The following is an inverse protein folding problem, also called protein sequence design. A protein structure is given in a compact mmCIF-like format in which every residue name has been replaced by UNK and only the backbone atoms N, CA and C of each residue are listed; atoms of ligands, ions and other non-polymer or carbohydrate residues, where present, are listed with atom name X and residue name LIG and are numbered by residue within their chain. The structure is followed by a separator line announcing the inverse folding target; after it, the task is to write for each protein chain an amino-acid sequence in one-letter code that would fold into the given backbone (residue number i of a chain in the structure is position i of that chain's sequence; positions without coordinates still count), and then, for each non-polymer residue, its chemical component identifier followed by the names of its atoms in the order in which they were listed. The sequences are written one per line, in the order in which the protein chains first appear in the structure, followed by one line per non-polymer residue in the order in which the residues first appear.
data_IF_151156767706
#
_entry.id   IF_151156767706
#
_cell.length_a   1.000
_cell.length_b   1.000
_cell.length_c   1.000
_cell.angle_alpha   90.00
_cell.angle_beta   90.00
_cell.angle_gamma   90.00
#
_symmetry.space_group_name_H-M   'P 1'
#
loop_
_entity.id
_entity.type
_entity.pdbx_description
1 polymer ?
#
# COMPACT_ATOMS: atom_id res chain seq x y z
N UNK A 1 -6.42 -29.33 3.88
CA UNK A 1 -7.66 -29.51 5.47
C UNK A 1 -7.50 -27.46 5.48
N UNK A 2 -6.18 -26.86 5.95
CA UNK A 2 -5.91 -25.23 5.85
C UNK A 2 -7.77 -24.97 5.25
N UNK A 3 -7.75 -24.90 4.02
CA UNK A 3 -8.32 -24.32 3.34
C UNK A 3 -9.86 -23.79 3.56
N UNK A 4 -10.73 -25.05 4.25
CA UNK A 4 -12.01 -25.41 4.03
C UNK A 4 -12.17 -24.78 5.71
N UNK A 5 -11.13 -24.88 6.85
CA UNK A 5 -11.45 -23.88 7.95
C UNK A 5 -11.11 -22.58 7.76
N UNK A 6 -10.78 -22.32 6.82
CA UNK A 6 -10.64 -20.83 6.22
C UNK A 6 -12.16 -19.90 5.56
N UNK A 7 -12.55 -20.78 5.07
CA UNK A 7 -13.89 -20.83 4.40
C UNK A 7 -15.11 -20.53 5.65
N UNK A 8 -15.00 -21.62 6.18
CA UNK A 8 -15.55 -21.92 7.78
C UNK A 8 -15.64 -20.45 8.30
N UNK A 9 -14.99 -20.07 8.76
CA UNK A 9 -14.19 -18.81 9.64
C UNK A 9 -14.72 -17.73 8.71
N UNK A 10 -14.93 -17.56 7.27
CA UNK A 10 -14.81 -16.49 6.90
C UNK A 10 -16.61 -16.67 6.72
N UNK A 11 -17.48 -17.41 6.97
CA UNK A 11 -18.79 -17.40 6.81
C UNK A 11 -19.45 -17.42 8.16
N UNK A 12 -18.69 -18.19 9.17
CA UNK A 12 -19.34 -17.31 10.59
C UNK A 12 -18.67 -15.71 10.90
N UNK A 13 -17.67 -15.13 10.47
CA UNK A 13 -17.60 -13.99 10.51
C UNK A 13 -18.53 -12.72 9.73
N UNK A 14 -19.06 -13.37 8.55
CA UNK A 14 -20.12 -12.95 7.55
C UNK A 14 -21.52 -12.74 8.68
N UNK A 15 -22.00 -14.18 8.61
CA UNK A 15 -22.84 -14.23 9.14
C UNK A 15 -23.13 -13.80 10.48
N UNK A 16 -22.13 -13.41 11.42
CA UNK A 16 -22.61 -12.39 12.74
C UNK A 16 -22.48 -10.89 12.24
N UNK A 17 -21.50 -10.26 11.42
CA UNK A 17 -21.68 -9.29 10.96
C UNK A 17 -23.12 -8.76 10.48
N UNK A 18 -23.74 -9.44 9.50
CA UNK A 18 -24.95 -9.40 9.13
C UNK A 18 -26.05 -9.32 10.02
N UNK A 19 -26.08 -10.37 11.00
CA UNK A 19 -26.94 -10.56 12.19
C UNK A 19 -26.81 -9.70 13.48
N UNK A 20 -25.20 -8.71 13.40
CA UNK A 20 -25.45 -7.43 14.37
C UNK A 20 -26.06 -6.46 13.64
N UNK A 21 -25.72 -5.99 12.46
CA UNK A 21 -26.12 -4.73 11.45
C UNK A 21 -27.89 -4.95 11.29
N UNK A 22 -28.29 -6.20 11.17
CA UNK A 22 -29.46 -6.17 11.88
C UNK A 22 -30.34 -6.46 12.76
N UNK A 23 -29.83 -6.49 14.00
CA UNK A 23 -30.17 -6.50 15.54
C UNK A 23 -30.15 -5.36 15.87
N UNK A 24 -29.34 -3.99 15.49
CA UNK A 24 -29.49 -2.64 15.79
C UNK A 24 -28.76 -2.02 16.78
N UNK A 25 -28.24 -3.66 17.52
CA UNK A 25 -27.48 -3.92 18.81
C UNK A 25 -25.86 -2.49 18.55
N UNK A 26 -25.73 -2.48 19.39
CA UNK A 26 -24.19 -1.51 19.91
C UNK A 26 -23.51 -2.70 19.90
N UNK A 27 -22.00 -2.63 19.23
CA UNK A 27 -21.51 -3.78 19.02
C UNK A 27 -20.92 -4.71 19.98
N UNK A 28 -20.94 -3.61 21.59
CA UNK A 28 -20.58 -4.27 22.85
C UNK A 28 -21.41 -5.08 23.19
N UNK A 29 -22.62 -4.63 22.82
CA UNK A 29 -23.63 -5.68 23.52
C UNK A 29 -24.19 -7.09 22.84
N UNK A 30 -24.00 -7.21 21.24
CA UNK A 30 -24.21 -8.21 20.45
C UNK A 30 -22.71 -8.95 20.94
N UNK A 31 -21.39 -8.36 20.97
CA UNK A 31 -20.57 -9.47 21.63
C UNK A 31 -20.87 -10.01 22.45
N UNK A 32 -21.34 -9.49 24.18
CA UNK A 32 -22.10 -9.74 24.86
C UNK A 32 -22.93 -11.32 24.54
N UNK A 33 -23.76 -11.05 24.00
CA UNK A 33 -25.26 -11.58 23.96
C UNK A 33 -24.29 -13.12 23.30
N UNK A 34 -23.24 -13.08 21.82
CA UNK A 34 -22.79 -13.94 21.60
C UNK A 34 -21.89 -14.41 22.09
N UNK A 35 -21.23 -14.32 23.71
CA UNK A 35 -19.91 -14.56 22.95
C UNK A 35 -18.40 -14.50 22.20
N UNK A 36 -18.74 -13.37 21.87
CA UNK A 36 -17.56 -13.01 20.72
C UNK A 36 -16.34 -12.12 21.26
N UNK A 37 -15.20 -12.34 20.82
CA UNK A 37 -14.42 -11.03 20.78
C UNK A 37 -14.33 -9.78 20.76
N UNK A 38 -14.22 -8.56 21.50
CA UNK A 38 -14.90 -7.83 20.77
C UNK A 38 -13.68 -7.10 19.62
N UNK A 39 -12.39 -7.58 19.45
CA UNK A 39 -11.23 -6.98 19.58
C UNK A 39 -11.37 -7.76 17.49
N UNK A 40 -11.62 -9.07 17.66
CA UNK A 40 -11.68 -9.83 16.59
C UNK A 40 -13.02 -9.57 15.45
N UNK A 41 -14.10 -9.50 16.34
CA UNK A 41 -15.09 -8.56 15.81
C UNK A 41 -14.78 -7.53 14.86
N UNK A 42 -14.35 -6.28 15.75
CA UNK A 42 -13.65 -4.97 15.08
C UNK A 42 -12.79 -5.26 13.93
N UNK A 43 -11.64 -6.23 13.49
CA UNK A 43 -11.12 -6.25 12.54
C UNK A 43 -11.74 -7.02 12.09
N UNK A 44 -12.69 -7.95 11.99
CA UNK A 44 -13.63 -8.36 11.17
C UNK A 44 -14.82 -7.16 10.41
N UNK A 45 -15.31 -6.81 11.04
CA UNK A 45 -16.00 -5.32 10.70
C UNK A 45 -15.24 -4.92 9.52
N UNK A 46 -14.01 -4.02 10.11
CA UNK A 46 -13.25 -3.31 9.37
C UNK A 46 -12.81 -3.55 8.10
N UNK A 47 -12.54 -5.06 8.27
CA UNK A 47 -12.32 -5.62 6.64
C UNK A 47 -13.39 -6.10 5.84
N UNK A 48 -14.43 -6.34 6.39
CA UNK A 48 -15.37 -5.90 5.66
C UNK A 48 -15.98 -4.53 4.81
N UNK A 49 -15.86 -3.44 5.52
CA UNK A 49 -16.22 -2.26 5.13
C UNK A 49 -15.27 -1.25 4.13
N UNK A 50 -14.28 -1.91 3.84
CA UNK A 50 -12.79 -1.82 3.05
C UNK A 50 -12.92 -1.85 1.29
N UNK A 51 -14.28 -2.33 1.12
CA UNK A 51 -14.73 -1.99 0.14
C UNK A 51 -15.28 -0.61 -1.16
N UNK A 52 -15.42 0.15 -0.09
CA UNK A 52 -15.92 1.05 -0.53
C UNK A 52 -14.62 2.02 -0.36
N UNK A 53 -13.54 1.93 -1.40
CA UNK A 53 -12.83 3.04 -1.36
C UNK A 53 -13.71 4.66 -1.65
N UNK A 54 -13.93 5.31 -1.70
CA UNK A 54 -14.44 6.58 -1.42
C UNK A 54 -13.65 7.68 -2.27
N UNK A 55 -13.62 7.93 -3.64
CA UNK A 55 -13.00 8.50 -4.49
C UNK A 55 -12.31 9.82 -3.53
N UNK A 56 -11.34 9.53 -3.23
CA UNK A 56 -11.17 10.61 -2.08
C UNK A 56 -10.64 11.30 -2.85
N UNK A 57 -9.93 11.24 -4.30
CA UNK A 57 -9.02 11.99 -4.86
C UNK A 57 -7.82 12.07 -4.61
N UNK A 58 -7.93 10.90 -3.93
CA UNK A 58 -6.15 10.62 -3.74
C UNK A 58 -6.12 9.11 -3.70
N UNK A 59 -4.61 9.14 -3.89
CA UNK A 59 -4.46 7.79 -4.67
C UNK A 59 -3.37 7.26 -3.75
N UNK A 60 -3.13 6.37 -2.73
CA UNK A 60 -2.28 5.87 -1.96
C UNK A 60 -0.99 5.50 -3.24
N UNK A 61 -0.09 5.99 -3.16
CA UNK A 61 1.47 5.48 -3.96
C UNK A 61 1.89 4.99 -3.22
N UNK A 62 2.28 3.72 -3.19
CA UNK A 62 3.31 2.74 -2.58
C UNK A 62 4.96 3.45 -3.32
N UNK A 63 6.25 4.23 -3.28
CA UNK A 63 7.34 4.37 -4.06
C UNK A 63 8.05 3.27 -3.36
N UNK A 64 7.96 2.18 -4.27
CA UNK A 64 9.02 0.95 -4.15
C UNK A 64 10.36 2.00 -4.46
N UNK A 65 10.84 2.59 -3.12
CA UNK A 65 11.75 2.80 -3.10
C UNK A 65 13.23 1.60 -3.24
N UNK A 66 13.12 1.05 -4.23
CA UNK A 66 14.41 0.05 -4.71
C UNK A 66 15.47 0.39 -4.00
N UNK A 67 15.98 0.10 -2.85
CA UNK A 67 17.61 0.35 -2.91
C UNK A 67 18.15 -1.27 -4.13
N UNK A 68 17.87 -0.25 -5.36
CA UNK A 68 19.12 -0.92 -6.45
C UNK A 68 20.15 -1.18 -6.02
N UNK A 69 20.89 -2.75 -5.53
CA UNK A 69 22.06 -2.56 -4.78
C UNK A 69 23.17 -2.73 -5.64
N UNK A 70 22.89 -1.90 -6.53
CA UNK A 70 24.61 -1.43 -7.35
C UNK A 70 24.40 -0.17 -6.39
N UNK A 71 26.03 0.53 -6.10
CA UNK A 71 25.93 2.14 -5.67
C UNK A 71 25.89 2.49 -6.93
N UNK A 72 25.08 3.23 -7.13
CA UNK A 72 24.91 4.12 -8.44
C UNK A 72 26.21 5.47 -8.32
N UNK A 73 27.70 5.26 -8.74
CA UNK A 73 28.97 5.30 -8.37
C UNK A 73 28.67 6.05 -9.74
N UNK A 74 27.97 7.02 -9.42
CA UNK A 74 28.43 8.41 -10.65
C UNK A 74 27.75 9.53 -10.38
N UNK A 75 28.22 10.82 -10.51
CA UNK A 75 28.08 12.11 -10.48
C UNK A 75 26.38 12.23 -11.15
N UNK A 76 25.66 13.10 -10.84
CA UNK A 76 24.38 13.57 -11.18
C UNK A 76 24.20 15.49 -11.36
N UNK A 77 23.78 15.58 -12.52
CA UNK A 77 23.66 16.70 -13.02
C UNK A 77 22.10 16.88 -13.72
N UNK A 78 21.64 17.91 -12.96
CA UNK A 78 20.18 18.39 -13.04
C UNK A 78 19.95 19.67 -13.63
N UNK A 79 19.32 20.20 -14.00
CA UNK A 79 19.18 21.55 -15.49
C UNK A 79 18.35 22.11 -15.44
N UNK A 80 17.97 23.27 -15.01
CA UNK A 80 17.06 24.27 -14.62
C UNK A 80 15.56 23.91 -15.94
N UNK A 81 16.00 23.31 -16.65
CA UNK A 81 14.80 22.96 -17.66
C UNK A 81 13.98 21.51 -17.67
N UNK A 82 14.71 20.89 -16.40
CA UNK A 82 14.11 19.34 -15.60
C UNK A 82 15.07 18.50 -15.80
N UNK A 83 15.80 18.92 -17.50
CA UNK A 83 16.48 17.81 -17.74
C UNK A 83 17.95 17.59 -16.65
N UNK A 84 17.88 15.85 -16.51
CA UNK A 84 19.03 14.98 -15.49
C UNK A 84 19.76 13.97 -16.40
N UNK A 85 20.92 14.11 -15.91
CA UNK A 85 22.10 13.43 -16.28
C UNK A 85 22.17 12.62 -15.32
N UNK A 86 22.77 10.93 -15.07
CA UNK A 86 22.95 10.54 -14.07
C UNK A 86 24.13 9.55 -14.25
N UNK A 87 24.79 8.78 -13.34
CA UNK A 87 25.48 7.64 -13.60
C UNK A 87 27.38 8.47 -14.59
N UNK A 88 27.26 9.87 -13.88
CA UNK A 88 28.78 10.15 -14.84
C UNK A 88 29.97 9.57 -13.84
N UNK A 89 30.66 8.89 -14.55
CA UNK A 89 31.98 7.88 -13.58
C UNK A 89 33.44 8.66 -14.58
N UNK A 90 34.22 8.44 -14.04
CA UNK A 90 35.42 8.26 -14.50
C UNK A 90 35.53 7.90 -16.19
N UNK A 91 35.44 6.46 -16.47
CA UNK A 91 35.27 6.39 -17.48
C UNK A 91 34.13 6.92 -18.79
N UNK A 92 33.43 7.45 -18.85
CA UNK A 92 32.12 8.17 -19.41
C UNK A 92 32.69 9.92 -19.38
N UNK A 93 33.65 9.99 -18.75
CA UNK A 93 33.79 11.75 -17.97
C UNK A 93 34.12 12.20 -19.96
N UNK A 94 34.76 11.76 -20.90
CA UNK A 94 35.28 12.17 -21.96
C UNK A 94 34.17 12.71 -23.09
N UNK A 95 32.73 11.87 -22.79
CA UNK A 95 31.79 12.16 -23.75
C UNK A 95 30.81 13.40 -22.94
N UNK A 96 31.10 13.60 -21.67
CA UNK A 96 29.91 14.36 -20.99
C UNK A 96 30.34 16.19 -21.57
N UNK A 97 31.54 16.50 -21.88
CA UNK A 97 31.83 17.77 -22.23
C UNK A 97 31.60 18.06 -23.67
N UNK A 98 31.23 17.04 -24.86
CA UNK A 98 30.47 17.33 -25.88
C UNK A 98 28.99 17.19 -25.33
N UNK A 99 28.37 16.87 -24.85
CA UNK A 99 27.00 16.01 -24.31
C UNK A 99 26.53 17.70 -23.87
N UNK A 100 27.72 18.50 -22.90
CA UNK A 100 27.07 19.56 -22.15
C UNK A 100 27.03 20.64 -23.37
N UNK A 101 27.80 21.13 -24.37
CA UNK A 101 27.88 22.02 -25.31
C UNK A 101 26.47 21.38 -26.21
N UNK A 102 25.88 20.37 -26.29
CA UNK A 102 24.42 20.37 -26.92
C UNK A 102 23.39 20.69 -26.25
N UNK A 103 23.56 20.48 -25.22
CA UNK A 103 22.43 20.55 -24.23
C UNK A 103 22.05 21.58 -23.78
N UNK A 104 22.79 23.02 -23.70
CA UNK A 104 23.04 24.42 -23.77
C UNK A 104 22.13 25.11 -24.76
#
# INVERSE_FOLDING_TARGET
MAALEKVRAETFWSTHIEHWQASGQSQAAYCRQHDLCPQKFSYRKCKSTVKSTDHSGFARIQVDEEPSAEPVTGLSLQFNDGTRLEGITQDNMHFIRPMLELLR
#
